data_IF_862232148554
#
_entry.id   IF_862232148554
#
_cell.length_a   1.000
_cell.length_b   1.000
_cell.length_c   1.000
_cell.angle_alpha   90.00
_cell.angle_beta   90.00
_cell.angle_gamma   90.00
#
_symmetry.space_group_name_H-M   'P 1'
#
loop_
_entity.id
_entity.type
_entity.pdbx_description
1 polymer ?
#
# COMPACT_ATOMS: atom_id res chain seq x y z
N UNK A 1 20.40 -8.81 18.79
CA UNK A 1 18.98 -9.21 18.87
C UNK A 1 17.57 -8.99 18.87
N UNK A 2 17.48 -7.73 19.76
CA UNK A 2 16.37 -7.08 20.68
C UNK A 2 16.42 -6.35 18.87
N UNK A 3 17.40 -5.64 18.50
CA UNK A 3 16.27 -4.94 17.08
C UNK A 3 16.13 -5.90 15.83
N UNK A 4 16.37 -7.60 16.05
CA UNK A 4 15.45 -8.34 14.66
C UNK A 4 14.22 -8.53 15.49
N UNK A 5 14.20 -8.57 16.53
CA UNK A 5 12.72 -9.28 17.21
C UNK A 5 11.96 -7.64 17.38
N UNK A 6 12.09 -6.70 17.59
CA UNK A 6 11.01 -5.15 16.99
C UNK A 6 10.99 -5.12 15.78
N UNK A 7 11.44 -5.33 14.77
CA UNK A 7 11.26 -5.84 13.31
C UNK A 7 10.43 -7.05 13.25
N UNK A 8 10.56 -7.72 13.08
CA UNK A 8 9.93 -9.42 13.44
C UNK A 8 7.94 -8.40 14.25
N UNK A 9 8.67 -8.54 15.01
CA UNK A 9 7.26 -8.01 15.84
C UNK A 9 6.50 -6.93 15.12
N UNK A 10 6.88 -5.99 15.12
CA UNK A 10 6.71 -4.45 14.29
C UNK A 10 5.62 -4.64 12.65
N UNK A 11 6.70 -5.88 11.76
CA UNK A 11 6.28 -6.55 10.75
C UNK A 11 4.71 -7.28 10.70
N UNK A 12 4.82 -7.54 11.69
CA UNK A 12 3.74 -9.02 11.86
C UNK A 12 2.71 -8.09 12.30
N UNK A 13 2.91 -6.85 13.36
CA UNK A 13 1.42 -6.40 13.60
C UNK A 13 1.37 -5.83 12.70
N UNK A 14 1.77 -5.00 11.99
CA UNK A 14 1.52 -4.28 10.96
C UNK A 14 0.81 -4.30 9.69
N UNK A 15 1.19 -5.52 9.20
CA UNK A 15 0.90 -6.49 8.12
C UNK A 15 -0.19 -6.89 8.21
N UNK A 16 -0.43 -7.90 9.55
CA UNK A 16 -1.60 -8.46 10.20
C UNK A 16 -2.94 -7.69 10.26
N UNK A 17 -3.03 -6.45 10.45
CA UNK A 17 -3.45 -5.41 10.57
C UNK A 17 -4.22 -5.10 9.09
N UNK A 18 -3.69 -4.91 8.17
CA UNK A 18 -3.50 -4.57 7.02
C UNK A 18 -4.36 -5.64 6.49
N UNK A 19 -3.90 -6.71 6.30
CA UNK A 19 -4.41 -8.01 5.48
C UNK A 19 -5.26 -8.26 6.36
N UNK A 20 -5.51 -8.71 7.32
CA UNK A 20 -6.93 -8.61 8.24
C UNK A 20 -8.10 -7.71 7.65
N UNK A 21 -7.79 -6.41 7.22
CA UNK A 21 -8.53 -5.27 7.31
C UNK A 21 -9.56 -5.87 5.73
N UNK A 22 -8.35 -6.23 4.58
CA UNK A 22 -8.37 -6.61 3.18
C UNK A 22 -9.49 -7.57 3.32
N UNK A 23 -8.93 -8.82 4.05
CA UNK A 23 -9.94 -9.88 3.79
C UNK A 23 -11.26 -9.89 4.76
N UNK A 24 -11.47 -8.78 5.50
CA UNK A 24 -12.86 -8.88 6.26
C UNK A 24 -13.33 -7.73 5.28
N UNK A 25 -12.75 -7.07 4.05
CA UNK A 25 -13.36 -6.74 3.13
C UNK A 25 -14.49 -7.56 2.11
N UNK A 26 -13.60 -8.60 1.67
CA UNK A 26 -14.15 -10.36 0.72
C UNK A 26 -15.16 -10.84 1.70
N UNK A 27 -15.04 -10.84 3.21
CA UNK A 27 -15.87 -11.66 4.12
C UNK A 27 -17.02 -11.04 4.07
N UNK A 28 -17.08 -9.68 4.29
CA UNK A 28 -18.51 -9.03 4.76
C UNK A 28 -19.28 -8.55 3.67
N UNK A 29 -18.19 -8.61 2.37
CA UNK A 29 -18.97 -8.62 0.81
C UNK A 29 -20.01 -9.68 0.34
N UNK A 30 -18.86 -10.65 0.53
CA UNK A 30 -19.52 -12.12 0.27
C UNK A 30 -20.82 -12.96 1.14
N UNK A 31 -20.70 -11.94 2.61
CA UNK A 31 -21.84 -12.31 3.30
C UNK A 31 -22.83 -11.34 3.27
N UNK A 32 -23.10 -10.02 2.51
CA UNK A 32 -23.67 -9.47 2.15
C UNK A 32 -24.36 -9.78 0.68
N UNK A 33 -23.69 -10.77 -0.48
CA UNK A 33 -24.17 -11.48 -1.62
C UNK A 33 -25.00 -12.76 -1.06
N UNK A 34 -25.11 -13.08 0.08
CA UNK A 34 -25.29 -14.05 0.58
C UNK A 34 -24.29 -15.55 0.06
N UNK A 35 -22.80 -15.42 -0.19
CA UNK A 35 -21.64 -16.54 -0.72
C UNK A 35 -22.16 -17.49 1.13
N UNK A 36 -21.72 -18.37 1.04
CA UNK A 36 -21.21 -19.31 1.83
C UNK A 36 -19.67 -19.14 2.17
N UNK A 37 -19.14 -18.96 3.08
CA UNK A 37 -17.57 -18.83 3.47
C UNK A 37 -17.42 -20.18 4.72
N UNK A 38 -16.54 -20.63 4.13
CA UNK A 38 -15.89 -22.26 4.38
C UNK A 38 -15.04 -21.31 6.11
N UNK A 39 -14.05 -20.27 5.11
CA UNK A 39 -13.08 -20.31 6.55
C UNK A 39 -12.38 -19.13 6.30
N UNK A 40 -12.24 -18.89 7.24
CA UNK A 40 -11.60 -17.30 7.41
C UNK A 40 -10.29 -17.25 8.06
N UNK A 41 -9.01 -17.33 7.60
CA UNK A 41 -7.53 -17.61 7.67
C UNK A 41 -6.73 -15.84 8.17
N UNK A 42 -6.52 -15.95 9.22
CA UNK A 42 -5.40 -15.09 9.06
C UNK A 42 -4.33 -15.82 9.33
N UNK A 43 -3.21 -15.45 8.21
CA UNK A 43 -1.95 -16.30 7.60
C UNK A 43 -2.32 -17.39 7.01
N UNK A 44 -1.19 -17.99 6.72
CA UNK A 44 -0.88 -19.44 5.81
C UNK A 44 -0.44 -20.57 6.77
N UNK A 45 -0.69 -21.65 6.47
CA UNK A 45 0.11 -22.98 7.08
C UNK A 45 -1.27 -23.81 7.84
N UNK A 46 -0.71 -24.36 8.69
CA UNK A 46 -1.37 -25.26 10.05
C UNK A 46 -1.92 -24.12 10.56
N UNK A 47 -3.40 -24.20 11.43
CA UNK A 47 -3.59 -23.63 12.01
C UNK A 47 -3.12 -23.84 13.38
N UNK A 48 -2.95 -22.55 14.29
CA UNK A 48 -2.52 -22.37 15.37
C UNK A 48 -3.91 -22.46 16.51
N UNK A 49 -4.53 -21.75 16.24
CA UNK A 49 -5.81 -21.88 16.77
C UNK A 49 -7.11 -21.50 15.79
N UNK A 50 -8.04 -22.32 15.51
CA UNK A 50 -8.96 -22.72 15.41
C UNK A 50 -10.39 -22.58 15.87
N UNK A 51 -11.11 -21.91 15.59
CA UNK A 51 -12.66 -21.85 16.12
C UNK A 51 -13.83 -21.75 15.07
N UNK A 52 -15.20 -22.27 15.10
CA UNK A 52 -15.96 -22.14 14.55
C UNK A 52 -17.41 -21.41 14.88
N UNK A 53 -17.61 -19.92 14.05
CA UNK A 53 -18.45 -19.24 14.51
C UNK A 53 -19.92 -19.52 14.54
N UNK A 54 -21.02 -18.98 14.87
CA UNK A 54 -22.27 -18.93 14.93
C UNK A 54 -22.86 -19.46 12.95
N UNK A 55 -22.03 -19.04 12.24
CA UNK A 55 -22.65 -19.60 10.90
C UNK A 55 -22.10 -20.32 10.61
N UNK A 56 -21.23 -21.09 10.92
CA UNK A 56 -20.41 -22.36 10.59
C UNK A 56 -19.05 -22.20 10.07
N UNK A 57 -18.97 -20.79 10.01
CA UNK A 57 -17.36 -20.36 9.24
C UNK A 57 -16.25 -20.82 10.58
N UNK A 58 -15.29 -21.31 9.74
CA UNK A 58 -13.72 -21.59 10.28
C UNK A 58 -13.13 -20.28 10.46
N UNK A 59 -12.93 -19.87 11.59
CA UNK A 59 -11.96 -18.61 11.88
C UNK A 59 -10.45 -19.05 12.43
N UNK A 60 -9.52 -18.54 12.01
CA UNK A 60 -7.81 -19.74 12.23
C UNK A 60 -7.28 -18.63 12.04
N UNK A 61 -5.94 -18.85 13.31
CA UNK A 61 -4.90 -18.23 13.25
C UNK A 61 -3.95 -19.25 12.77
N UNK A 62 -3.15 -18.69 11.66
CA UNK A 62 -2.32 -19.76 10.88
C UNK A 62 -0.81 -19.69 11.57
N UNK A 63 0.21 -20.60 11.52
CA UNK A 63 1.62 -20.76 11.53
C UNK A 63 2.47 -19.28 11.44
N UNK A 64 2.23 -19.00 9.73
CA UNK A 64 2.76 -18.33 9.22
C UNK A 64 1.97 -17.12 9.17
N UNK A 65 2.52 -16.11 9.87
CA UNK A 65 1.37 -14.61 9.92
C UNK A 65 1.69 -13.52 8.72
N UNK A 66 1.75 -14.05 7.32
CA UNK A 66 2.37 -13.70 6.45
C UNK A 66 1.27 -13.56 5.73
N UNK A 67 0.53 -12.58 5.67
CA UNK A 67 -0.69 -13.06 4.67
C UNK A 67 -2.24 -13.51 5.40
N UNK A 68 -3.49 -13.32 4.62
CA UNK A 68 -4.34 -14.02 5.42
C UNK A 68 -5.49 -14.63 3.77
N UNK A 69 -6.43 -15.21 4.03
CA UNK A 69 -7.40 -15.70 3.08
C UNK A 69 -8.28 -15.50 3.85
N UNK A 70 -9.85 -15.51 2.77
CA UNK A 70 -11.59 -15.79 2.80
C UNK A 70 -11.26 -17.18 2.01
N UNK A 71 -11.62 -18.29 2.54
CA UNK A 71 -12.27 -19.39 1.46
C UNK A 71 -13.64 -19.55 1.40
N UNK A 72 -14.15 -19.29 -0.26
CA UNK A 72 -15.39 -19.56 -0.15
C UNK A 72 -16.24 -21.14 -0.43
N UNK A 73 -16.88 -21.19 0.05
CA UNK A 73 -17.86 -22.66 0.01
C UNK A 73 -17.21 -23.39 -1.37
N UNK A 74 -17.12 -24.83 -1.80
CA UNK A 74 -16.52 -25.11 -2.93
C UNK A 74 -15.24 -24.54 -3.55
N UNK A 75 -14.70 -23.81 -2.97
CA UNK A 75 -13.11 -23.18 -3.83
C UNK A 75 -12.42 -24.72 -3.12
N UNK A 76 -11.28 -25.38 -4.00
CA UNK A 76 -10.85 -25.88 -4.02
C UNK A 76 -9.30 -25.51 -3.07
N UNK A 77 -8.85 -23.96 -3.50
CA UNK A 77 -7.72 -23.80 -3.13
C UNK A 77 -7.85 -22.36 -2.58
N UNK A 78 -7.04 -21.76 -1.71
CA UNK A 78 -7.01 -20.42 -1.52
C UNK A 78 -7.12 -19.10 -2.64
N UNK A 79 -6.83 -19.42 -3.66
CA UNK A 79 -6.63 -18.88 -4.93
C UNK A 79 -7.91 -18.75 -5.89
N UNK A 80 -8.69 -19.41 -5.36
CA UNK A 80 -9.94 -19.17 -5.61
C UNK A 80 -10.38 -19.89 -7.49
N UNK A 81 -9.55 -20.63 -7.83
CA UNK A 81 -9.46 -21.09 -9.15
C UNK A 81 -9.95 -22.63 -9.27
N UNK A 82 -11.01 -22.54 -9.66
CA UNK A 82 -11.85 -23.91 -10.07
C UNK A 82 -11.22 -24.23 -11.34
N UNK A 83 -11.39 -25.60 -11.67
CA UNK A 83 -11.13 -25.99 -13.18
C UNK A 83 -12.30 -26.02 -13.80
N UNK A 84 -12.58 -24.95 -14.52
CA UNK A 84 -14.06 -24.35 -14.92
C UNK A 84 -14.45 -25.56 -15.78
N UNK A 85 -14.24 -26.65 -16.56
CA UNK A 85 -14.53 -27.73 -17.07
C UNK A 85 -15.11 -28.64 -16.02
N UNK A 86 -15.50 -28.39 -14.57
CA UNK A 86 -16.24 -28.82 -14.04
C UNK A 86 -17.79 -28.45 -13.10
N UNK A 87 -17.78 -27.12 -13.53
CA UNK A 87 -18.82 -25.97 -12.95
C UNK A 87 -20.22 -26.67 -13.51
N UNK A 88 -20.63 -27.45 -14.19
CA UNK A 88 -21.61 -28.42 -14.32
C UNK A 88 -21.98 -29.14 -13.73
N UNK A 89 -20.59 -29.99 -13.48
CA UNK A 89 -20.76 -31.16 -12.65
C UNK A 89 -20.51 -30.87 -11.25
N UNK A 90 -20.19 -29.38 -10.85
CA UNK A 90 -19.91 -29.32 -9.33
C UNK A 90 -21.28 -28.43 -8.95
N UNK A 91 -22.14 -28.07 -9.90
CA UNK A 91 -23.82 -27.65 -9.93
C UNK A 91 -24.70 -28.69 -9.31
N UNK A 92 -24.44 -29.66 -10.56
CA UNK A 92 -24.98 -30.87 -10.50
C UNK A 92 -25.10 -31.96 -8.91
N UNK A 93 -23.54 -31.96 -8.16
CA UNK A 93 -22.85 -32.90 -7.24
C UNK A 93 -23.72 -31.87 -5.89
N UNK A 94 -23.89 -30.47 -5.87
CA UNK A 94 -24.44 -29.48 -4.95
C UNK A 94 -25.81 -30.06 -4.93
N UNK A 95 -26.69 -30.00 -6.36
CA UNK A 95 -27.46 -29.91 -6.05
C UNK A 95 -28.13 -31.47 -5.35
N UNK A 96 -27.16 -32.21 -5.80
CA UNK A 96 -27.60 -34.07 -5.56
C UNK A 96 -27.56 -33.82 -3.55
N UNK A 97 -26.76 -32.91 -3.51
CA UNK A 97 -26.11 -33.17 -1.73
C UNK A 97 -26.85 -32.42 -1.07
N UNK A 98 -27.30 -31.39 -1.69
CA UNK A 98 -27.77 -30.34 -0.53
C UNK A 98 -29.50 -29.82 -1.30
N UNK A 99 -29.88 -30.31 -2.24
CA UNK A 99 -31.11 -30.18 -3.04
C UNK A 99 -31.10 -28.55 -3.79
N UNK A 100 -32.01 -28.91 -4.37
CA UNK A 100 -32.68 -27.86 -5.88
C UNK A 100 -32.18 -26.54 -4.98
N UNK A 101 -31.33 -25.47 -5.89
CA UNK A 101 -31.07 -24.10 -5.49
C UNK A 101 -30.26 -23.89 -4.32
N UNK A 102 -29.44 -24.83 -3.44
CA UNK A 102 -28.39 -24.55 -3.20
C UNK A 102 -27.09 -23.91 -4.02
N UNK A 103 -26.48 -24.03 -4.94
CA UNK A 103 -25.81 -23.81 -6.01
C UNK A 103 -25.52 -22.47 -5.35
N UNK A 104 -26.75 -21.59 -5.31
CA UNK A 104 -27.05 -20.06 -4.78
C UNK A 104 -26.22 -19.32 -3.98
N UNK A 105 -25.67 -20.21 -3.06
CA UNK A 105 -24.79 -19.92 -1.95
C UNK A 105 -23.82 -19.91 -2.48
N UNK A 106 -23.28 -20.98 -3.35
CA UNK A 106 -21.70 -21.04 -4.31
C UNK A 106 -21.45 -19.28 -4.72
N UNK A 107 -19.60 -18.90 -4.49
CA UNK A 107 -19.08 -18.18 -5.35
C UNK A 107 -19.50 -18.08 -6.48
N UNK A 108 -19.07 -19.44 -7.40
CA UNK A 108 -18.56 -19.10 -8.68
C UNK A 108 -20.29 -19.07 -9.38
N UNK A 109 -21.29 -19.44 -9.09
CA UNK A 109 -22.95 -19.33 -9.44
C UNK A 109 -23.08 -18.24 -9.28
N UNK A 110 -22.50 -17.42 -8.76
CA UNK A 110 -23.28 -16.15 -7.95
C UNK A 110 -23.13 -15.22 -9.80
N UNK A 111 -24.28 -14.16 -9.60
CA UNK A 111 -23.90 -13.26 -10.67
C UNK A 111 -22.77 -12.00 -11.08
N UNK A 112 -22.40 -12.02 -12.10
CA UNK A 112 -20.90 -11.18 -12.37
C UNK A 112 -20.66 -10.08 -11.43
N UNK A 113 -21.55 -9.29 -11.34
CA UNK A 113 -21.74 -7.91 -10.45
C UNK A 113 -21.21 -8.23 -9.27
N UNK A 114 -21.95 -9.29 -8.79
CA UNK A 114 -21.84 -10.01 -7.16
C UNK A 114 -20.48 -10.28 -6.91
N UNK A 115 -19.94 -11.05 -7.75
CA UNK A 115 -18.08 -11.30 -7.66
C UNK A 115 -17.35 -10.46 -8.00
N UNK A 116 -17.93 -9.46 -8.53
CA UNK A 116 -17.28 -8.11 -9.09
C UNK A 116 -16.82 -7.28 -7.53
N UNK A 117 -18.10 -6.65 -6.96
CA UNK A 117 -18.11 -6.61 -5.77
C UNK A 117 -17.50 -7.55 -4.79
N UNK A 118 -17.33 -8.23 -4.60
CA UNK A 118 -16.97 -9.24 -3.89
C UNK A 118 -15.25 -8.50 -4.11
N UNK A 119 -15.21 -8.95 -5.00
CA UNK A 119 -13.48 -9.26 -5.58
C UNK A 119 -13.23 -7.80 -5.34
N UNK A 120 -13.55 -6.52 -5.59
CA UNK A 120 -13.03 -5.00 -4.97
C UNK A 120 -13.38 -4.99 -3.44
N UNK A 121 -14.22 -5.51 -2.58
CA UNK A 121 -14.35 -5.10 -1.23
C UNK A 121 -13.39 -4.96 -0.83
N UNK A 122 -12.25 -5.83 -0.69
CA UNK A 122 -11.31 -6.09 -0.01
C UNK A 122 -10.41 -4.61 -0.26
N UNK A 123 -9.46 -4.51 -1.45
CA UNK A 123 -9.08 -3.25 -1.72
C UNK A 123 -9.46 -2.30 -1.34
N UNK A 124 -11.17 -1.77 -1.50
CA UNK A 124 -11.60 -0.73 -0.72
C UNK A 124 -11.32 -0.99 0.53
N UNK A 125 -11.99 -2.08 1.38
CA UNK A 125 -12.12 -1.74 2.62
C UNK A 125 -10.55 -1.38 3.30
N UNK A 126 -9.53 -1.23 2.58
CA UNK A 126 -8.25 -0.71 2.81
C UNK A 126 -8.36 0.27 2.43
N UNK A 127 -8.56 1.04 1.95
CA UNK A 127 -9.00 2.63 1.35
C UNK A 127 -9.63 3.04 2.32
N UNK A 128 -10.68 2.65 2.61
CA UNK A 128 -11.51 3.10 4.22
C UNK A 128 -10.95 3.27 5.46
N UNK A 129 -10.03 2.07 5.59
CA UNK A 129 -8.99 2.04 6.46
C UNK A 129 -8.15 3.23 6.56
N UNK A 130 -7.56 3.73 5.55
CA UNK A 130 -6.49 4.48 5.53
C UNK A 130 -7.60 6.11 5.21
N UNK A 131 -8.27 5.98 5.23
CA UNK A 131 -9.30 6.91 5.07
C UNK A 131 -9.37 7.59 6.74
N UNK A 132 -9.77 6.25 7.34
CA UNK A 132 -10.36 6.58 8.88
C UNK A 132 -9.16 6.72 9.40
N UNK A 133 -8.31 6.07 9.75
CA UNK A 133 -7.10 6.58 10.43
C UNK A 133 -6.71 8.22 10.14
N UNK A 134 -6.40 8.16 8.94
CA UNK A 134 -5.90 9.65 8.56
C UNK A 134 -7.17 10.93 8.68
N UNK A 135 -8.17 10.56 9.00
CA UNK A 135 -8.93 11.73 9.27
C UNK A 135 -9.00 11.78 10.72
N UNK A 136 -8.81 10.65 11.36
CA UNK A 136 -8.86 10.34 12.85
C UNK A 136 -7.10 11.45 13.39
N UNK A 137 -6.02 10.93 12.40
CA UNK A 137 -4.86 12.06 12.52
C UNK A 137 -5.46 13.60 12.69
N UNK A 138 -5.91 13.71 11.33
CA UNK A 138 -5.90 15.14 10.87
C UNK A 138 -6.93 15.85 12.16
N UNK A 139 -7.73 15.03 13.07
CA UNK A 139 -7.89 15.70 14.09
C UNK A 139 -7.59 16.27 14.85
N UNK A 140 -6.84 15.31 15.55
CA UNK A 140 -6.46 14.95 16.77
C UNK A 140 -4.81 15.52 16.97
N UNK A 141 -3.74 15.34 16.04
CA UNK A 141 -2.55 16.05 15.58
C UNK A 141 -2.80 17.14 14.63
N UNK A 142 -3.13 16.92 13.54
CA UNK A 142 -3.07 17.62 12.49
C UNK A 142 -2.30 17.60 11.51
N UNK A 143 -1.87 18.14 10.13
CA UNK A 143 -0.77 18.33 9.29
C UNK A 143 -0.03 19.71 9.59
N UNK A 144 1.72 19.23 9.41
CA UNK A 144 2.51 20.54 9.84
C UNK A 144 2.71 21.00 8.63
N UNK A 145 2.45 22.37 8.31
CA UNK A 145 2.10 23.06 7.15
C UNK A 145 3.22 24.11 7.30
N UNK A 146 4.24 23.65 6.78
CA UNK A 146 5.44 24.81 6.88
C UNK A 146 5.03 25.75 5.41
N UNK A 147 5.41 27.23 5.74
CA UNK A 147 5.18 27.59 4.38
C UNK A 147 6.24 27.58 3.15
N UNK A 148 6.20 27.49 1.96
CA UNK A 148 6.91 27.29 0.75
C UNK A 148 7.67 28.11 1.00
N UNK A 149 8.70 29.39 1.59
CA UNK A 149 9.46 29.85 1.73
C UNK A 149 10.67 29.13 1.38
N UNK A 150 11.71 30.04 0.19
CA UNK A 150 12.44 29.22 0.44
C UNK A 150 13.26 29.71 1.29
N UNK A 151 14.29 29.39 1.97
CA UNK A 151 15.63 30.24 3.21
C UNK A 151 16.77 30.00 3.06
N UNK A 152 16.87 28.60 2.26
CA UNK A 152 18.30 28.46 1.74
C UNK A 152 18.45 27.81 0.38
N UNK A 153 19.47 28.25 -0.61
CA UNK A 153 19.61 27.26 -1.60
C UNK A 153 20.87 26.95 -1.86
N UNK A 154 20.83 25.63 -1.83
CA UNK A 154 22.45 24.72 -1.82
C UNK A 154 23.10 24.82 -3.18
N UNK A 155 23.98 24.98 -2.84
CA UNK A 155 25.34 25.06 -3.52
C UNK A 155 25.79 24.12 -4.42
N UNK A 156 25.65 24.57 -6.36
CA UNK A 156 25.56 23.23 -6.84
C UNK A 156 24.44 22.69 -7.51
N UNK A 157 23.54 22.72 -6.56
CA UNK A 157 22.12 22.67 -6.89
C UNK A 157 21.44 23.23 -7.78
N UNK A 158 20.64 21.71 -8.26
CA UNK A 158 19.24 22.12 -9.52
C UNK A 158 18.79 23.31 -8.98
N UNK A 159 18.17 23.74 -7.88
CA UNK A 159 17.83 25.31 -7.48
C UNK A 159 18.51 26.58 -7.71
N UNK A 160 20.11 26.47 -7.27
CA UNK A 160 21.18 27.36 -7.83
C UNK A 160 21.01 27.92 -9.33
N UNK A 161 20.97 26.49 -9.93
CA UNK A 161 21.11 26.45 -11.63
C UNK A 161 19.60 27.31 -12.23
N UNK A 162 18.92 27.24 -11.16
CA UNK A 162 17.37 27.38 -12.21
C UNK A 162 17.65 28.68 -11.55
N UNK A 163 18.13 29.29 -10.71
CA UNK A 163 18.14 30.70 -10.16
C UNK A 163 17.06 31.53 -9.47
N UNK A 164 16.57 29.95 -8.01
CA UNK A 164 16.12 30.04 -6.96
C UNK A 164 16.72 30.97 -6.28
N UNK A 165 16.12 32.00 -5.22
CA UNK A 165 16.97 32.37 -4.17
C UNK A 165 16.43 32.10 -2.80
N UNK A 166 17.18 33.03 -1.79
CA UNK A 166 16.85 32.89 -0.30
C UNK A 166 15.25 34.04 -0.70
N UNK A 167 14.37 33.22 0.20
CA UNK A 167 13.08 34.68 0.15
C UNK A 167 12.08 34.52 -1.08
N UNK A 168 12.56 33.55 -1.49
CA UNK A 168 11.30 32.73 -3.44
C UNK A 168 10.37 32.33 -2.17
N UNK A 169 8.78 32.87 -2.48
CA UNK A 169 7.98 31.60 -2.13
C UNK A 169 7.35 31.15 -3.08
N UNK A 170 7.19 30.00 -3.43
CA UNK A 170 6.76 28.78 -4.27
C UNK A 170 5.40 28.42 -4.18
N UNK A 171 4.53 29.02 -4.96
CA UNK A 171 3.44 29.48 -5.84
C UNK A 171 2.87 28.29 -6.09
N UNK A 172 3.37 27.44 -6.88
CA UNK A 172 2.68 26.64 -8.27
C UNK A 172 3.89 25.67 -8.80
N UNK A 173 4.26 24.32 -8.85
CA UNK A 173 5.12 23.56 -9.64
C UNK A 173 4.07 22.92 -10.24
N UNK A 174 4.46 23.02 -11.87
CA UNK A 174 3.66 22.62 -12.93
C UNK A 174 2.16 23.37 -13.07
N UNK A 175 1.14 22.59 -13.20
CA UNK A 175 -0.12 22.41 -12.86
C UNK A 175 -0.59 22.97 -11.62
N UNK A 176 0.51 22.45 -10.57
CA UNK A 176 0.06 21.85 -9.15
C UNK A 176 0.41 22.95 -8.28
N UNK A 177 -0.81 23.65 -7.11
CA UNK A 177 -0.53 24.54 -6.04
C UNK A 177 -0.07 24.01 -5.24
N UNK A 178 1.01 24.88 -4.68
CA UNK A 178 1.86 24.18 -3.87
C UNK A 178 2.01 25.35 -2.76
N UNK A 179 0.90 24.68 -1.43
CA UNK A 179 0.62 25.18 -0.26
C UNK A 179 1.54 25.11 0.64
N UNK A 180 2.63 24.05 0.86
CA UNK A 180 3.25 23.98 1.91
C UNK A 180 4.53 23.42 1.01
N UNK A 181 5.74 23.70 2.34
CA UNK A 181 6.93 22.98 1.48
C UNK A 181 6.63 21.25 1.23
N UNK A 182 6.30 21.14 2.31
CA UNK A 182 5.72 18.95 2.15
C UNK A 182 5.11 18.91 1.07
N UNK A 183 4.12 19.69 0.69
CA UNK A 183 3.34 19.42 -0.93
C UNK A 183 4.45 19.42 -1.84
N UNK A 184 5.51 20.49 -1.95
CA UNK A 184 6.40 20.39 -2.86
C UNK A 184 7.39 19.70 -2.71
N UNK A 185 8.01 18.97 -1.49
CA UNK A 185 8.74 17.93 -1.30
C UNK A 185 8.18 16.46 -1.91
N UNK A 186 6.79 16.04 -1.34
CA UNK A 186 6.05 15.06 -2.02
C UNK A 186 5.79 15.48 -3.46
N UNK A 187 6.25 16.32 -4.11
CA UNK A 187 5.65 16.28 -5.22
C UNK A 187 7.00 16.33 -6.37
N UNK A 188 8.20 16.92 -5.65
CA UNK A 188 9.56 16.95 -6.49
C UNK A 188 10.32 15.29 -5.95
N UNK A 189 9.72 15.08 -4.99
CA UNK A 189 10.44 13.54 -4.72
C UNK A 189 10.91 12.56 -5.65
N UNK A 190 9.46 12.50 -6.46
CA UNK A 190 9.57 11.49 -7.39
C UNK A 190 10.05 12.13 -9.00
N UNK A 191 10.15 13.13 -8.92
CA UNK A 191 10.68 13.75 -10.28
C UNK A 191 11.84 14.07 -10.73
N UNK A 192 12.54 13.26 -10.09
CA UNK A 192 14.44 12.98 -10.56
C UNK A 192 14.03 13.43 -11.83
N UNK A 193 15.19 13.85 -12.69
CA UNK A 193 15.45 14.44 -14.05
C UNK A 193 14.57 14.24 -14.89
N UNK A 194 13.40 14.89 -14.22
CA UNK A 194 12.32 15.78 -14.70
C UNK A 194 12.29 17.34 -14.64
N UNK A 195 12.40 18.08 -15.77
CA UNK A 195 12.25 19.70 -15.63
C UNK A 195 10.91 19.68 -15.48
N UNK A 196 10.80 20.69 -13.38
CA UNK A 196 9.33 21.19 -13.44
C UNK A 196 9.46 22.79 -13.64
N UNK A 197 8.33 23.52 -13.92
CA UNK A 197 8.23 24.58 -14.31
C UNK A 197 7.61 25.20 -12.75
N UNK A 198 8.43 26.04 -12.28
CA UNK A 198 8.02 26.74 -10.86
C UNK A 198 7.45 28.33 -11.26
N UNK A 199 6.44 28.49 -10.05
CA UNK A 199 6.04 29.94 -10.66
C UNK A 199 5.93 29.96 -9.01
N UNK A 200 7.06 31.62 -8.84
CA UNK A 200 7.62 31.97 -7.68
C UNK A 200 7.44 33.55 -7.23
N UNK A 201 6.84 33.80 -6.22
CA UNK A 201 6.76 34.73 -5.57
C UNK A 201 7.83 35.61 -5.16
N UNK A 202 8.89 36.00 -5.98
CA UNK A 202 10.19 37.42 -5.30
C UNK A 202 9.52 38.58 -5.43
N UNK A 203 9.86 39.33 -4.34
CA UNK A 203 9.83 40.80 -4.37
C UNK A 203 8.43 40.98 -4.82
N UNK A 204 7.16 40.34 -4.46
CA UNK A 204 6.01 40.74 -5.26
C UNK A 204 5.05 40.18 -6.04
N UNK A 205 6.45 40.11 -7.07
CA UNK A 205 5.95 39.76 -8.16
C UNK A 205 5.99 38.22 -8.69
N UNK A 206 5.47 37.45 -9.64
CA UNK A 206 5.49 36.19 -10.18
C UNK A 206 6.70 36.04 -11.26
N UNK A 207 7.84 35.20 -10.66
CA UNK A 207 8.26 34.53 -11.46
C UNK A 207 8.67 33.31 -12.28
N UNK A 208 8.47 32.88 -13.45
CA UNK A 208 9.02 31.76 -13.34
C UNK A 208 9.91 31.32 -13.54
N UNK A 209 10.68 30.01 -13.24
CA UNK A 209 11.72 29.16 -12.92
C UNK A 209 11.26 27.55 -12.95
N UNK A 210 12.59 27.28 -14.14
CA UNK A 210 12.26 25.63 -14.64
C UNK A 210 13.55 24.95 -13.86
N UNK A 211 13.37 24.29 -13.41
CA UNK A 211 14.61 23.36 -12.68
C UNK A 211 14.13 21.84 -12.76
N UNK A 212 15.34 21.09 -12.87
CA UNK A 212 15.03 19.73 -13.14
C UNK A 212 16.16 18.99 -11.95
N UNK A 213 14.92 18.09 -10.60
CA UNK A 213 15.54 17.61 -9.50
C UNK A 213 16.09 16.68 -10.31
N UNK A 214 17.54 16.54 -9.03
CA UNK A 214 18.17 15.51 -9.25
C UNK A 214 18.59 14.06 -8.27
N UNK A 215 18.61 13.22 -8.69
CA UNK A 215 18.64 12.04 -8.36
C UNK A 215 19.84 12.20 -7.37
N UNK A 216 20.29 11.61 -5.88
CA UNK A 216 21.11 12.40 -5.15
C UNK A 216 21.46 10.62 -4.02
N UNK A 217 22.08 10.42 -3.85
CA UNK A 217 21.89 9.70 -2.83
C UNK A 217 22.61 10.24 -1.46
N UNK A 218 21.54 9.48 -0.63
CA UNK A 218 21.08 9.93 1.52
C UNK A 218 21.04 8.41 1.76
N UNK A 219 21.27 8.75 2.94
CA UNK A 219 21.31 7.80 4.25
C UNK A 219 20.56 7.85 5.53
N UNK A 220 19.24 7.36 4.73
CA UNK A 220 18.26 7.79 5.87
C UNK A 220 17.92 6.72 6.87
N UNK A 221 17.52 7.41 8.09
CA UNK A 221 17.52 6.54 9.30
C UNK A 221 16.46 5.01 9.19
N UNK A 222 15.32 5.52 8.65
CA UNK A 222 14.33 4.87 7.98
C UNK A 222 14.60 3.68 7.05
N UNK A 223 14.93 4.01 5.89
CA UNK A 223 15.26 3.31 4.94
C UNK A 223 16.34 2.79 4.32
N UNK A 224 17.38 3.20 5.06
CA UNK A 224 18.77 3.16 4.81
C UNK A 224 19.40 4.24 3.82
N UNK A 225 20.54 3.01 2.92
CA UNK A 225 20.92 4.07 1.71
C UNK A 225 20.07 4.30 0.15
N UNK A 226 19.67 5.27 0.43
CA UNK A 226 18.51 5.57 -0.45
C UNK A 226 19.01 6.40 -1.70
N UNK A 227 18.37 6.78 -2.99
CA UNK A 227 18.24 7.61 -3.56
C UNK A 227 17.47 8.53 -3.79
N UNK A 228 17.32 9.85 -3.15
CA UNK A 228 16.12 11.12 -3.48
C UNK A 228 16.62 11.29 -4.48
N UNK A 229 15.28 12.04 -5.01
CA UNK A 229 14.81 13.23 -5.87
C UNK A 229 15.06 14.51 -4.91
N UNK A 230 16.48 15.45 -4.98
CA UNK A 230 16.58 16.45 -4.19
C UNK A 230 16.78 17.92 -5.43
N UNK A 231 16.00 19.19 -5.05
CA UNK A 231 15.91 20.43 -5.88
C UNK A 231 17.16 21.02 -4.69
N UNK A 232 17.35 20.98 -3.84
CA UNK A 232 18.25 21.87 -2.87
C UNK A 232 17.98 22.75 -2.47
N UNK A 233 16.65 22.94 -2.02
CA UNK A 233 16.08 23.99 -1.66
C UNK A 233 15.58 23.82 -0.04
N UNK A 234 16.23 24.60 1.12
CA UNK A 234 16.21 24.58 2.54
C UNK A 234 14.87 25.53 2.88
N UNK A 235 14.44 24.65 3.73
CA UNK A 235 13.20 25.21 4.42
C UNK A 235 13.41 25.61 6.15
N UNK A 236 13.03 26.64 6.43
CA UNK A 236 13.04 27.03 8.16
C UNK A 236 12.00 27.50 8.42
N UNK A 237 10.57 27.54 7.56
CA UNK A 237 9.95 28.51 7.55
C UNK A 237 8.90 27.94 8.89
N UNK A 238 8.09 28.74 9.43
CA UNK A 238 7.23 28.09 10.86
C UNK A 238 6.64 26.99 10.20
N UNK A 239 6.50 26.13 10.93
CA UNK A 239 5.39 25.24 11.17
C UNK A 239 3.98 25.26 12.11
N UNK A 240 3.21 25.39 10.98
CA UNK A 240 2.07 25.63 11.66
C UNK A 240 1.08 24.60 11.62
N UNK A 241 0.54 24.05 12.74
CA UNK A 241 -0.30 22.91 12.54
C UNK A 241 -1.72 23.16 12.01
N UNK A 242 -2.14 22.96 11.30
CA UNK A 242 -3.18 22.64 10.37
C UNK A 242 -4.11 21.57 11.38
N UNK A 243 -5.28 21.20 12.17
CA UNK A 243 -6.37 20.94 12.34
C UNK A 243 -7.42 21.14 11.00
N UNK A 244 -7.63 19.63 10.48
CA UNK A 244 -9.11 19.41 10.13
C UNK A 244 -10.39 19.61 11.27
N UNK A 245 -11.03 20.01 10.87
CA UNK A 245 -12.16 20.25 12.14
C UNK A 245 -13.53 18.59 11.57
N UNK A 246 -14.02 18.00 12.74
CA UNK A 246 -14.17 16.71 13.01
C UNK A 246 -15.25 16.03 11.60
N UNK A 247 -15.92 17.21 10.84
CA UNK A 247 -16.46 17.32 9.98
C UNK A 247 -15.67 16.90 8.22
N UNK A 248 -15.00 17.69 8.86
CA UNK A 248 -14.06 18.19 7.49
C UNK A 248 -13.03 17.42 7.33
N UNK A 249 -12.72 15.97 8.26
CA UNK A 249 -11.84 15.64 8.27
C UNK A 249 -11.42 14.47 7.28
N UNK A 250 -12.95 13.82 7.15
CA UNK A 250 -13.35 12.68 6.25
C UNK A 250 -12.95 12.62 4.66
N UNK A 251 -13.72 14.07 3.91
CA UNK A 251 -13.16 14.70 3.11
C UNK A 251 -11.33 14.90 2.61
N UNK A 252 -10.69 15.60 3.81
CA UNK A 252 -9.74 15.93 3.72
C UNK A 252 -9.01 14.92 3.81
N UNK A 253 -8.89 13.50 4.55
CA UNK A 253 -8.16 12.12 4.52
C UNK A 253 -8.70 11.79 2.94
N UNK A 254 -9.74 11.64 2.67
CA UNK A 254 -9.92 11.19 1.09
C UNK A 254 -9.09 11.67 -0.22
N UNK A 255 -8.97 13.01 0.23
CA UNK A 255 -7.82 14.13 -0.92
C UNK A 255 -6.84 13.42 -0.32
N UNK A 256 -6.13 13.45 0.74
CA UNK A 256 -4.60 12.83 1.14
C UNK A 256 -4.09 11.38 0.68
N UNK A 257 -5.66 10.29 1.07
CA UNK A 257 -5.63 9.01 -0.04
C UNK A 257 -5.63 9.32 -1.15
N UNK A 258 -6.04 10.07 -1.89
CA UNK A 258 -5.68 9.72 -3.40
C UNK A 258 -5.03 10.64 -4.28
N UNK A 259 -4.06 11.64 -3.02
CA UNK A 259 -2.53 11.95 -3.60
C UNK A 259 -1.87 10.73 -3.44
N UNK A 260 -1.97 10.26 -2.21
CA UNK A 260 -1.26 8.68 -1.91
C UNK A 260 -1.19 7.78 -3.68
N UNK A 261 -3.09 7.51 -4.01
CA UNK A 261 -2.83 6.25 -4.92
C UNK A 261 -2.59 7.10 -6.27
N UNK A 262 -2.26 8.66 -6.53
CA UNK A 262 -1.55 9.43 -7.68
C UNK A 262 -0.36 9.46 -7.71
N UNK A 263 0.40 9.46 -6.60
CA UNK A 263 1.60 9.03 -6.35
C UNK A 263 2.47 7.90 -6.79
N UNK A 264 1.57 6.88 -5.97
CA UNK A 264 2.12 5.44 -6.62
C UNK A 264 1.48 4.89 -8.02
N UNK A 265 0.44 5.55 -8.65
CA UNK A 265 0.69 5.26 -9.98
C UNK A 265 1.86 6.25 -10.66
N UNK A 266 1.85 7.33 -10.80
CA UNK A 266 2.73 8.39 -11.31
C UNK A 266 4.14 7.13 -10.99
N UNK A 267 4.77 6.70 -9.80
CA UNK A 267 6.08 6.12 -9.41
C UNK A 267 5.83 4.87 -10.20
N UNK A 268 4.80 3.65 -10.26
CA UNK A 268 4.93 2.27 -10.98
C UNK A 268 4.65 3.07 -12.85
N UNK A 269 4.62 3.69 -13.08
CA UNK A 269 4.03 4.37 -14.21
C UNK A 269 6.05 4.38 -14.83
N UNK A 270 6.58 5.27 -14.21
CA UNK A 270 8.21 5.66 -14.10
C UNK A 270 9.11 4.61 -14.26
N UNK A 271 8.28 3.78 -13.08
CA UNK A 271 8.94 2.84 -13.00
C UNK A 271 8.90 1.43 -14.16
N UNK A 272 8.03 1.10 -15.13
CA UNK A 272 7.80 0.03 -15.29
C UNK A 272 8.38 0.68 -17.15
N UNK A 273 8.13 2.06 -17.38
CA UNK A 273 9.13 2.92 -18.55
C UNK A 273 10.78 2.84 -18.54
N UNK A 274 10.85 2.46 -17.34
CA UNK A 274 12.17 2.49 -17.24
C UNK A 274 12.99 4.08 -16.58
N UNK A 275 12.16 4.81 -16.29
CA UNK A 275 12.71 6.22 -16.24
C UNK A 275 13.28 6.49 -14.71
N UNK A 276 13.01 5.06 -13.91
CA UNK A 276 13.40 5.38 -12.56
C UNK A 276 14.22 4.18 -12.26
N UNK A 277 15.21 3.80 -11.56
CA UNK A 277 15.84 2.62 -11.41
C UNK A 277 14.99 1.81 -10.05
N UNK A 278 15.07 0.46 -10.96
CA UNK A 278 14.33 -0.57 -9.98
C UNK A 278 14.77 -0.66 -8.72
N UNK A 279 16.45 -0.26 -8.26
CA UNK A 279 16.77 -0.73 -6.98
C UNK A 279 15.79 0.30 -5.89
N UNK A 280 15.04 1.10 -5.87
CA UNK A 280 14.00 1.95 -5.08
C UNK A 280 13.21 0.89 -4.66
N UNK A 281 12.84 -0.34 -5.19
CA UNK A 281 11.48 -0.74 -4.76
C UNK A 281 11.52 -1.70 -3.51
N UNK A 282 10.97 -1.56 -2.50
CA UNK A 282 11.29 -2.25 -1.26
C UNK A 282 10.03 -3.19 -1.24
N UNK A 283 10.61 -4.02 -0.53
CA UNK A 283 9.96 -5.52 -0.63
C UNK A 283 9.81 -5.47 1.37
N UNK A 284 9.35 -6.63 1.56
CA UNK A 284 8.55 -7.10 2.65
C UNK A 284 10.08 -6.87 3.57
N UNK A 285 11.34 -7.07 3.77
CA UNK A 285 11.89 -6.71 4.68
C UNK A 285 12.29 -5.48 4.86
N UNK A 286 12.46 -4.43 3.55
CA UNK A 286 12.49 -3.05 3.65
C UNK A 286 11.19 -3.02 4.57
N UNK A 287 9.86 -3.13 4.46
CA UNK A 287 8.79 -2.78 5.11
C UNK A 287 8.77 -3.09 6.39
N UNK A 288 9.97 -4.14 6.91
CA UNK A 288 10.12 -5.00 8.33
C UNK A 288 11.13 -3.72 8.76
N UNK A 289 12.04 -3.51 8.14
CA UNK A 289 13.29 -2.42 8.45
C UNK A 289 12.39 -0.85 8.84
N UNK A 290 11.24 -0.45 8.22
CA UNK A 290 10.83 0.69 8.19
C UNK A 290 9.79 0.34 9.37
N UNK A 291 8.73 -0.53 9.95
CA UNK A 291 8.40 -0.94 10.62
C UNK A 291 9.63 -0.74 11.89
N UNK A 292 10.05 -1.30 11.99
CA UNK A 292 10.96 -1.59 13.52
C UNK A 292 11.43 -0.35 13.52
N UNK A 293 12.02 0.47 12.80
CA UNK A 293 13.08 2.14 12.61
C UNK A 293 11.46 3.04 13.39
N UNK A 294 10.46 2.70 12.82
CA UNK A 294 8.99 3.66 13.25
C UNK A 294 9.05 3.14 15.02
N UNK A 295 9.00 2.22 15.22
CA UNK A 295 8.38 1.50 16.64
C UNK A 295 9.57 2.05 17.56
N UNK A 296 11.42 1.73 17.44
CA UNK A 296 11.99 2.47 18.38
C UNK A 296 12.34 4.12 18.04
N UNK A 297 12.18 4.99 16.78
CA UNK A 297 11.98 6.28 16.98
C UNK A 297 10.70 6.77 17.87
N UNK A 298 9.57 6.19 17.82
CA UNK A 298 8.12 5.93 18.70
C UNK A 298 8.72 5.76 20.57
N UNK A 299 9.56 5.32 20.57
CA UNK A 299 9.88 4.39 22.08
C UNK A 299 11.07 5.25 22.51
N UNK A 300 11.71 5.74 21.37
CA UNK A 300 13.26 6.70 22.37
C UNK A 300 12.73 7.85 22.95
N UNK A 301 13.18 8.67 24.08
CA UNK A 301 12.64 9.31 25.29
C UNK A 301 11.00 9.28 25.61
N UNK A 302 10.55 7.87 25.59
CA UNK A 302 9.13 7.77 26.80
C UNK A 302 9.26 7.94 27.78
N UNK A 303 8.62 8.70 28.65
CA UNK A 303 9.09 8.81 30.34
C UNK A 303 8.33 7.39 30.64
N UNK A 304 7.60 6.72 30.60
CA UNK A 304 6.70 5.31 30.84
C UNK A 304 6.44 4.52 29.69
N UNK A 305 6.11 2.99 30.58
CA UNK A 305 5.91 2.10 29.38
C UNK A 305 4.40 2.64 28.16
N UNK A 306 3.47 3.02 29.05
CA UNK A 306 2.36 3.55 28.87
C UNK A 306 2.38 4.39 27.68
N UNK A 307 3.08 5.46 28.23
CA UNK A 307 3.34 6.80 26.98
C UNK A 307 3.98 6.35 25.82
N UNK A 308 4.92 5.28 26.14
CA UNK A 308 5.66 4.63 25.02
C UNK A 308 4.94 3.40 23.87
N UNK A 309 4.14 2.82 24.54
CA UNK A 309 3.27 1.79 23.60
C UNK A 309 2.17 2.73 23.14
N UNK A 310 1.81 3.74 23.84
CA UNK A 310 0.56 5.06 22.86
C UNK A 310 1.24 5.72 22.11
N UNK A 311 2.64 6.19 22.24
CA UNK A 311 3.22 6.78 20.80
C UNK A 311 3.98 5.58 19.99
N UNK A 312 4.17 4.55 20.14
CA UNK A 312 4.40 3.39 19.31
C UNK A 312 3.06 2.91 18.28
N UNK A 313 2.02 2.63 19.21
CA UNK A 313 0.72 2.88 18.71
C UNK A 313 0.63 4.08 17.30
N UNK A 314 0.13 4.91 17.84
CA UNK A 314 0.09 6.29 17.13
C UNK A 314 0.70 5.96 15.51
N UNK A 315 2.06 5.88 16.16
CA UNK A 315 2.73 5.92 14.80
C UNK A 315 2.70 4.43 13.86
N UNK A 316 2.41 3.54 14.17
CA UNK A 316 2.60 2.65 13.53
C UNK A 316 0.53 2.37 12.87
N UNK A 317 -0.02 3.08 13.26
CA UNK A 317 -1.17 3.51 12.55
C UNK A 317 -1.19 4.50 11.22
N UNK A 318 0.06 5.30 11.49
CA UNK A 318 0.15 5.90 9.85
C UNK A 318 0.65 5.23 9.17
N UNK A 319 1.75 4.31 9.55
CA UNK A 319 2.50 3.24 8.40
C UNK A 319 1.46 2.12 8.19
N UNK A 320 0.23 1.94 8.54
CA UNK A 320 -0.97 1.17 8.35
C UNK A 320 -1.44 1.61 7.49
N UNK A 321 -1.93 2.93 7.55
CA UNK A 321 -2.37 3.50 6.63
C UNK A 321 -2.21 3.81 4.99
N UNK A 322 -0.80 3.81 5.61
CA UNK A 322 0.39 4.01 4.19
C UNK A 322 0.25 2.98 3.41
N UNK A 323 0.33 2.16 3.86
CA UNK A 323 0.54 0.75 3.19
C UNK A 323 -0.97 -0.06 2.97
N UNK A 324 -1.91 0.47 4.01
CA UNK A 324 -2.87 -0.20 3.46
C UNK A 324 -3.83 0.43 2.05
N UNK A 325 -2.94 1.96 1.88
CA UNK A 325 -3.29 2.86 0.58
C UNK A 325 -2.55 1.68 -0.35
N UNK A 326 -1.29 1.33 -0.23
CA UNK A 326 -0.58 0.58 -0.78
C UNK A 326 -0.91 -0.68 -1.80
N UNK A 327 -1.09 -1.38 -0.47
CA UNK A 327 -1.80 -3.21 -0.39
C UNK A 327 -3.39 -2.32 -1.22
N UNK A 328 -4.07 -1.81 -1.21
CA UNK A 328 -5.23 -1.75 -2.09
C UNK A 328 -5.18 -1.22 -2.98
N UNK A 329 -4.38 -0.32 -3.58
CA UNK A 329 -3.71 -0.02 -5.30
C UNK A 329 -3.31 -1.50 -5.48
N UNK A 330 -2.34 -2.05 -5.38
CA UNK A 330 -1.85 -3.23 -5.89
C UNK A 330 -2.61 -4.42 -6.26
N UNK A 331 -3.87 -4.84 -4.96
CA UNK A 331 -4.61 -5.78 -5.25
C UNK A 331 -5.74 -4.93 -6.54
N UNK A 332 -5.49 -4.47 -6.51
CA UNK A 332 -6.37 -3.81 -8.04
C UNK A 332 -5.64 -3.98 -9.33
N UNK A 333 -4.84 -3.88 -9.45
CA UNK A 333 -3.35 -4.06 -10.54
C UNK A 333 -4.06 -5.11 -10.99
N UNK A 334 -4.58 -5.08 -12.55
CA UNK A 334 -4.81 -6.14 -13.64
C UNK A 334 -3.87 -7.13 -13.53
N UNK A 335 -3.72 -7.71 -12.66
CA UNK A 335 -2.75 -9.16 -12.67
C UNK A 335 -3.10 -10.29 -12.12
N UNK A 336 -3.60 -11.62 -12.81
CA UNK A 336 -4.11 -12.62 -12.50
C UNK A 336 -4.33 -12.91 -10.84
N UNK A 337 -3.63 -13.15 -10.38
CA UNK A 337 -3.39 -13.37 -9.55
C UNK A 337 -3.91 -13.05 -7.76
N UNK A 338 -4.10 -11.34 -8.46
CA UNK A 338 -5.26 -9.82 -7.62
C UNK A 338 -6.16 -9.83 -7.76
N UNK A 339 -7.08 -9.37 -7.25
CA UNK A 339 -8.51 -9.38 -7.34
C UNK A 339 -8.45 -7.90 -8.71
N UNK A 340 -8.30 -7.05 -8.70
CA UNK A 340 -7.55 -6.82 -9.80
C UNK A 340 -7.83 -7.40 -11.62
N UNK A 341 -6.76 -8.77 -10.82
CA UNK A 341 -7.40 -9.88 -11.98
C UNK A 341 -8.21 -10.38 -12.14
N UNK A 342 -8.78 -11.24 -11.43
CA UNK A 342 -10.77 -11.49 -11.00
C UNK A 342 -11.26 -10.29 -11.87
N UNK A 343 -11.51 -8.82 -11.18
CA UNK A 343 -12.14 -8.24 -11.84
C UNK A 343 -11.59 -8.04 -13.60
N UNK A 344 -10.63 -8.22 -13.90
CA UNK A 344 -10.31 -8.37 -15.35
C UNK A 344 -10.97 -9.15 -16.09
N UNK A 345 -10.93 -10.26 -15.57
CA UNK A 345 -11.76 -11.64 -16.20
C UNK A 345 -13.16 -11.17 -16.24
N UNK A 346 -13.80 -10.86 -15.21
CA UNK A 346 -15.30 -10.22 -14.98
C UNK A 346 -15.81 -9.08 -15.87
N UNK A 347 -14.64 -8.22 -15.92
CA UNK A 347 -14.73 -7.80 -17.13
C UNK A 347 -15.19 -8.11 -18.30
N UNK A 348 -14.62 -8.99 -18.38
CA UNK A 348 -14.27 -9.60 -20.02
C UNK A 348 -16.05 -10.53 -19.86
N UNK A 349 -15.90 -11.25 -18.73
CA UNK A 349 -16.99 -12.20 -18.92
C UNK A 349 -18.41 -11.35 -19.57
N UNK A 350 -18.96 -10.23 -18.74
CA UNK A 350 -19.76 -9.01 -18.65
C UNK A 350 -20.12 -9.15 -20.12
N UNK A 351 -18.57 -8.19 -21.08
CA UNK A 351 -18.83 -8.11 -22.24
C UNK A 351 -19.19 -8.84 -23.25
N UNK A 352 -18.40 -9.86 -23.46
CA UNK A 352 -18.49 -11.31 -23.98
C UNK A 352 -19.48 -12.29 -23.98
N UNK A 353 -20.44 -11.87 -22.72
CA UNK A 353 -21.31 -13.18 -21.76
C UNK A 353 -21.43 -14.29 -21.67
N UNK A 354 -19.87 -14.41 -21.87
CA UNK A 354 -19.63 -15.90 -21.71
C UNK A 354 -17.98 -16.36 -20.67
N UNK A 355 -17.54 -17.06 -20.45
CA UNK A 355 -16.48 -17.15 -19.12
C UNK A 355 -14.97 -16.94 -20.00
N UNK A 356 -14.05 -16.77 -19.44
CA UNK A 356 -12.86 -17.18 -20.06
C UNK A 356 -12.34 -18.41 -20.30
N UNK A 357 -11.86 -19.01 -21.44
CA UNK A 357 -11.52 -20.55 -21.00
C UNK A 357 -10.63 -20.50 -20.26
N UNK A 358 -10.42 -21.92 -19.81
CA UNK A 358 -9.76 -22.02 -18.48
C UNK A 358 -8.61 -22.52 -18.99
N UNK A 359 -8.02 -22.88 -19.94
CA UNK A 359 -6.76 -22.95 -20.37
C UNK A 359 -6.03 -21.42 -20.31
N UNK A 360 -6.83 -20.77 -21.07
CA UNK A 360 -6.47 -18.90 -20.77
C UNK A 360 -6.56 -18.75 -19.48
N UNK A 361 -7.36 -18.84 -18.69
CA UNK A 361 -7.27 -18.36 -17.34
C UNK A 361 -6.47 -18.60 -16.62
N UNK A 362 -5.65 -20.47 -16.74
CA UNK A 362 -4.89 -20.85 -15.92
C UNK A 362 -3.68 -20.65 -16.13
N UNK A 363 -2.94 -20.56 -18.14
CA UNK A 363 -2.12 -19.83 -18.00
C UNK A 363 -2.14 -18.13 -17.55
N UNK A 364 -2.91 -17.31 -17.74
CA UNK A 364 -2.72 -16.33 -16.86
C UNK A 364 -2.60 -16.16 -15.40
N UNK A 365 -2.84 -16.96 -14.67
CA UNK A 365 -2.93 -17.35 -13.11
C UNK A 365 -0.88 -18.04 -12.57
N UNK A 366 -1.06 -18.70 -14.03
CA UNK A 366 0.83 -19.03 -13.60
C UNK A 366 1.22 -18.18 -14.17
N UNK A 367 1.52 -16.97 -14.83
CA UNK A 367 2.14 -16.36 -15.62
C UNK A 367 2.36 -15.07 -14.50
N UNK A 368 0.74 -14.57 -14.16
CA UNK A 368 0.88 -13.74 -12.98
C UNK A 368 1.60 -14.03 -11.65
N UNK A 369 1.87 -15.78 -11.02
CA UNK A 369 2.07 -16.42 -10.65
C UNK A 369 3.64 -16.03 -10.06
N UNK A 370 4.28 -16.55 -11.29
CA UNK A 370 5.80 -16.34 -11.69
C UNK A 370 6.14 -15.02 -11.67
N UNK A 371 5.22 -14.42 -12.24
CA UNK A 371 5.39 -12.43 -12.22
C UNK A 371 5.47 -12.00 -10.58
N UNK A 372 4.25 -12.70 -10.22
CA UNK A 372 4.28 -11.65 -8.50
C UNK A 372 5.85 -12.23 -7.62
N UNK A 373 6.23 -13.81 -7.82
CA UNK A 373 7.19 -14.34 -6.78
C UNK A 373 8.75 -13.74 -7.09
N UNK A 374 8.68 -13.69 -9.07
CA UNK A 374 9.42 -13.00 -9.46
C UNK A 374 9.57 -11.64 -8.69
N UNK A 375 8.73 -10.91 -8.99
CA UNK A 375 8.98 -9.81 -8.51
C UNK A 375 9.63 -9.36 -6.98
N UNK A 376 9.04 -10.34 -6.21
CA UNK A 376 9.19 -10.63 -4.48
C UNK A 376 10.44 -11.03 -4.52
N UNK A 377 11.34 -12.27 -5.37
CA UNK A 377 12.27 -12.15 -5.00
C UNK A 377 13.39 -11.26 -5.62
N UNK A 378 13.11 -10.24 -6.55
CA UNK A 378 14.03 -9.34 -7.15
C UNK A 378 13.66 -8.16 -5.80
N UNK A 379 12.47 -7.92 -5.26
CA UNK A 379 12.44 -6.79 -4.27
C UNK A 379 12.91 -7.47 -2.85
N UNK A 380 12.94 -8.18 -2.54
CA UNK A 380 13.85 -8.98 -1.33
C UNK A 380 15.31 -9.12 -1.79
N UNK A 381 15.88 -9.20 -3.42
CA UNK A 381 17.28 -9.21 -2.94
C UNK A 381 17.82 -7.70 -3.35
N UNK A 382 16.86 -6.56 -3.64
CA UNK A 382 17.39 -5.50 -3.53
C UNK A 382 16.91 -4.57 -2.09
N UNK A 383 16.49 -5.31 -1.20
CA UNK A 383 16.23 -5.07 0.43
C UNK A 383 17.83 -5.16 0.81
N UNK A 384 18.11 -6.78 0.39
CA UNK A 384 19.08 -7.07 1.21
C UNK A 384 20.55 -6.17 0.81
N UNK A 385 20.76 -6.07 -0.32
CA UNK A 385 21.64 -5.03 -0.55
C UNK A 385 21.37 -3.66 -0.23
N UNK A 386 20.48 -3.19 0.11
CA UNK A 386 19.98 -1.64 0.33
C UNK A 386 20.13 -1.90 2.08
N UNK A 387 19.95 -2.78 2.59
CA UNK A 387 20.52 -3.12 4.12
C UNK A 387 21.92 -3.59 4.79
N UNK A 388 22.57 -3.97 4.18
CA UNK A 388 23.94 -4.58 4.66
C UNK A 388 23.85 -6.09 5.40
N UNK A 389 22.99 -6.30 5.10
CA UNK A 389 22.80 -7.73 5.35
C UNK A 389 23.74 -8.77 5.41
N UNK A 390 23.96 -8.54 4.03
CA UNK A 390 25.16 -9.73 3.86
C UNK A 390 26.61 -9.41 5.05
N UNK A 391 27.22 -8.09 4.85
CA UNK A 391 27.97 -7.72 5.96
C UNK A 391 27.83 -8.39 7.41
N UNK A 392 26.42 -7.70 7.46
CA UNK A 392 26.40 -8.70 9.09
C UNK A 392 26.32 -10.16 9.57
N UNK A 393 25.76 -10.63 8.25
CA UNK A 393 26.00 -12.53 8.53
C UNK A 393 27.32 -12.51 8.07
N UNK A 394 28.62 -12.04 7.41
CA UNK A 394 29.57 -12.07 6.85
C UNK A 394 30.88 -11.87 8.30
N UNK A 395 30.27 -10.72 9.25
CA UNK A 395 30.68 -10.40 10.07
C UNK A 395 30.40 -11.56 11.53
N UNK A 396 29.64 -12.08 11.15
CA UNK A 396 29.40 -13.81 11.90
C UNK A 396 29.89 -14.39 12.15
N UNK A 397 31.43 -14.76 10.80
CA UNK A 397 31.46 -15.92 9.98
C UNK A 397 33.41 -15.66 10.25
N UNK A 398 33.31 -14.38 10.70
CA UNK A 398 34.31 -13.81 11.00
C UNK A 398 34.88 -13.18 12.27
#
# INVERSE_FOLDING_TARGET
>A
MTDVLIIILSTVFVLSVVVTIHELGHYWAARACGVAIDCFSLGFGPPLVSWRDKHGVEWRIASIPLGGYVRFLGDENAASVPDQDNLEAMRASIVAREGQGAESRYFHFKPVWQRAIIAVAGPVSNFVLAILIMAVFLVMIGTPRSTPVVTSVERGSAAEAAGFRPGDTILKADSRKIESFQTLQNYIGLRANLAVDFTVKRDGREVHLRATPRLIETTDRFSGRTKVSRLGIGNAGMTHLKRSTVLGAVPDATVEVWGMIKTIGFYLGRLVTGQLPADQISGLIGIGHTAGAVTKASAEGAPNVATMALRVFVSSMLLIASLSVSIGFMNLLPIPVLDGGHLLMYAYEAVAKRPLRADFQAAGFRAGLALILGFMLFAAWNDLNRYDVFKFIGGLFT
#
